data_IF_466253670688
#
_entry.id   IF_466253670688
#
_cell.length_a   1.000
_cell.length_b   1.000
_cell.length_c   1.000
_cell.angle_alpha   90.00
_cell.angle_beta   90.00
_cell.angle_gamma   90.00
#
_symmetry.space_group_name_H-M   'P 1'
#
loop_
_entity.id
_entity.type
_entity.pdbx_description
1 polymer ?
#
# COMPACT_ATOMS: atom_id res chain seq x y z
N UNK A 1 25.05 6.46 -25.85
CA UNK A 1 23.56 5.90 -25.58
C UNK A 1 23.01 6.16 -24.36
N UNK A 2 22.11 7.00 -25.14
CA UNK A 2 20.74 7.46 -24.00
C UNK A 2 19.86 6.03 -24.02
N UNK A 3 19.43 5.67 -22.53
CA UNK A 3 19.01 4.20 -22.71
C UNK A 3 17.77 4.39 -22.68
N UNK A 4 17.36 3.34 -23.64
CA UNK A 4 16.09 3.76 -24.28
C UNK A 4 15.01 3.06 -23.12
N UNK A 5 15.63 2.02 -22.22
CA UNK A 5 14.66 1.47 -20.87
C UNK A 5 14.13 2.81 -20.11
N UNK A 6 14.83 3.73 -20.15
CA UNK A 6 14.35 4.85 -19.01
C UNK A 6 13.30 5.45 -19.96
N UNK A 7 13.05 6.00 -20.39
CA UNK A 7 11.61 6.49 -21.53
C UNK A 7 10.67 5.71 -21.36
N UNK A 8 11.18 4.21 -21.58
CA UNK A 8 9.56 3.57 -21.70
C UNK A 8 9.32 3.03 -20.02
N UNK A 9 9.84 3.86 -19.21
CA UNK A 9 9.37 3.70 -17.70
C UNK A 9 8.88 4.84 -17.19
N UNK A 10 8.90 5.81 -17.77
CA UNK A 10 8.88 7.07 -17.33
C UNK A 10 7.46 7.07 -18.37
N UNK A 11 7.11 6.69 -19.68
CA UNK A 11 5.69 6.80 -19.85
C UNK A 11 4.82 5.76 -19.31
N UNK A 12 5.17 4.72 -18.59
CA UNK A 12 4.38 3.82 -17.90
C UNK A 12 3.95 4.07 -16.73
N UNK A 13 4.50 5.22 -16.73
CA UNK A 13 4.39 5.51 -14.58
C UNK A 13 3.21 6.93 -15.38
N UNK A 14 3.18 7.54 -16.18
CA UNK A 14 2.76 8.81 -16.35
C UNK A 14 1.25 7.75 -16.70
N UNK A 15 1.15 6.67 -17.67
CA UNK A 15 -0.25 6.31 -18.13
C UNK A 15 -1.53 5.51 -16.43
N UNK A 16 -0.25 4.60 -15.67
CA UNK A 16 -0.65 4.41 -14.29
C UNK A 16 -1.45 5.62 -13.46
N UNK A 17 -0.86 6.54 -13.46
CA UNK A 17 -1.22 8.11 -13.16
C UNK A 17 -2.50 8.71 -13.13
N UNK A 18 -2.55 8.54 -14.52
CA UNK A 18 -3.42 9.46 -15.46
C UNK A 18 -4.71 7.93 -15.16
N UNK A 19 -4.63 7.14 -14.88
CA UNK A 19 -5.68 6.26 -14.67
C UNK A 19 -6.39 6.83 -13.27
N UNK A 20 -5.63 6.46 -12.13
CA UNK A 20 -6.04 7.51 -11.33
C UNK A 20 -6.54 8.21 -10.84
N UNK A 21 -5.98 9.36 -11.94
CA UNK A 21 -6.75 10.81 -11.81
C UNK A 21 -7.91 10.90 -12.38
N UNK A 22 -8.26 9.67 -13.52
CA UNK A 22 -9.80 9.68 -14.31
C UNK A 22 -10.52 9.22 -13.10
N UNK A 23 -9.94 8.08 -12.38
CA UNK A 23 -11.08 7.80 -10.98
C UNK A 23 -11.67 9.15 -10.48
N UNK A 24 -11.00 9.89 -9.93
CA UNK A 24 -10.97 10.99 -9.22
C UNK A 24 -12.23 12.37 -9.72
N UNK A 25 -12.17 12.29 -11.31
CA UNK A 25 -12.20 13.22 -11.99
C UNK A 25 -13.94 12.46 -12.50
N UNK A 26 -14.12 11.34 -12.53
CA UNK A 26 -15.70 10.89 -12.55
C UNK A 26 -16.44 10.93 -11.39
N UNK A 27 -16.08 11.18 -10.25
CA UNK A 27 -16.52 11.15 -9.60
C UNK A 27 -17.08 12.80 -8.75
N UNK A 28 -16.73 13.85 -9.24
CA UNK A 28 -16.47 15.27 -9.02
C UNK A 28 -17.63 16.15 -10.38
N UNK A 29 -18.68 15.04 -10.94
CA UNK A 29 -19.47 15.56 -11.73
C UNK A 29 -21.18 15.01 -11.99
N UNK A 30 -21.62 15.37 -11.21
CA UNK A 30 -23.35 15.29 -11.21
C UNK A 30 -23.67 13.90 -10.39
N UNK A 31 -24.67 14.60 -9.43
CA UNK A 31 -25.50 13.94 -9.19
C UNK A 31 -26.29 12.71 -9.58
N UNK A 32 -25.68 11.81 -10.32
CA UNK A 32 -26.33 10.26 -10.54
C UNK A 32 -27.07 9.35 -9.45
N UNK A 33 -28.19 9.86 -9.04
CA UNK A 33 -28.75 8.62 -8.47
C UNK A 33 -28.51 6.90 -9.39
N UNK A 34 -27.16 6.43 -8.28
CA UNK A 34 -27.53 5.14 -8.77
C UNK A 34 -28.99 4.58 -8.10
N UNK A 35 -29.52 3.94 -8.56
CA UNK A 35 -31.05 2.78 -8.28
C UNK A 35 -29.57 1.87 -8.24
N UNK A 36 -30.20 1.50 -6.62
CA UNK A 36 -29.31 0.47 -5.81
C UNK A 36 -30.59 -0.95 -6.69
N UNK A 37 -28.98 -1.41 -6.80
CA UNK A 37 -29.35 -3.14 -7.48
C UNK A 37 -30.34 -3.95 -6.91
N UNK A 38 -31.32 -4.37 -7.69
CA UNK A 38 -32.38 -5.09 -7.60
C UNK A 38 -31.95 -5.91 -6.54
N UNK A 39 -33.20 -5.67 -5.67
CA UNK A 39 -32.94 -6.27 -3.73
C UNK A 39 -33.34 -7.44 -4.69
N UNK A 40 -32.11 -8.76 -4.32
CA UNK A 40 -32.57 -10.03 -4.37
C UNK A 40 -33.66 -10.63 -3.54
N UNK A 41 -34.76 -10.76 -3.81
CA UNK A 41 -35.79 -11.43 -2.53
C UNK A 41 -35.11 -12.63 -2.50
N UNK A 42 -34.07 -13.05 -1.39
CA UNK A 42 -34.06 -13.97 -0.38
C UNK A 42 -35.07 -13.85 0.15
N UNK A 43 -35.77 -15.07 -0.23
CA UNK A 43 -37.08 -15.52 0.64
C UNK A 43 -36.34 -16.13 2.11
N UNK A 44 -37.37 -15.54 3.08
CA UNK A 44 -37.22 -15.90 4.22
C UNK A 44 -35.73 -17.18 4.60
N UNK A 45 -34.68 -16.69 5.25
CA UNK A 45 -33.85 -17.86 5.72
C UNK A 45 -34.36 -18.63 6.80
N UNK A 46 -34.77 -19.33 7.21
CA UNK A 46 -34.59 -20.28 8.66
C UNK A 46 -33.35 -19.61 9.59
N UNK A 47 -34.37 -19.01 11.12
CA UNK A 47 -33.50 -18.59 12.21
C UNK A 47 -31.99 -19.00 11.60
N UNK A 48 -30.71 -18.68 11.55
CA UNK A 48 -29.76 -18.89 11.61
C UNK A 48 -29.44 -18.40 12.95
N UNK A 49 -28.34 -18.93 13.83
CA UNK A 49 -27.83 -18.57 14.91
C UNK A 49 -27.39 -17.18 14.77
N UNK A 50 -27.46 -15.83 15.70
CA UNK A 50 -26.70 -15.19 15.77
C UNK A 50 -25.09 -14.84 16.21
N UNK A 51 -24.67 -15.52 15.39
CA UNK A 51 -23.48 -15.57 15.57
C UNK A 51 -22.80 -13.76 15.90
N UNK A 52 -22.48 -13.43 17.26
CA UNK A 52 -21.84 -12.60 17.19
C UNK A 52 -21.11 -11.44 16.72
N UNK A 53 -21.68 -10.39 16.53
CA UNK A 53 -20.73 -9.26 15.82
C UNK A 53 -20.50 -9.61 14.30
N UNK A 54 -21.14 -9.36 13.33
CA UNK A 54 -21.22 -9.36 11.82
C UNK A 54 -20.10 -7.92 11.65
N UNK A 55 -19.00 -7.53 12.69
CA UNK A 55 -18.67 -6.39 12.76
C UNK A 55 -17.31 -6.24 10.95
N UNK A 56 -17.08 -7.14 10.65
CA UNK A 56 -16.26 -6.84 9.67
C UNK A 56 -17.22 -6.53 7.82
N UNK A 57 -18.36 -7.04 7.86
CA UNK A 57 -19.02 -6.98 6.74
C UNK A 57 -19.58 -6.22 6.62
N UNK A 58 -19.94 -4.93 7.65
CA UNK A 58 -20.82 -3.83 7.50
C UNK A 58 -19.47 -2.14 7.34
N UNK A 59 -18.26 -2.82 7.61
CA UNK A 59 -17.37 -1.70 7.28
C UNK A 59 -16.51 -1.60 6.33
N UNK A 60 -16.44 -2.63 5.29
CA UNK A 60 -16.27 -2.67 4.10
C UNK A 60 -17.01 -2.87 2.46
N UNK A 61 -16.67 -2.69 1.94
CA UNK A 61 -17.05 -2.41 0.41
C UNK A 61 -17.27 -3.79 0.40
N UNK A 62 -18.62 -4.53 -0.38
CA UNK A 62 -18.60 -5.73 -0.78
C UNK A 62 -18.94 -5.81 -2.38
N UNK A 63 -18.06 -6.53 -2.99
CA UNK A 63 -18.07 -6.95 -4.54
C UNK A 63 -17.50 -8.55 -4.82
N UNK A 64 -18.69 -8.67 -5.28
CA UNK A 64 -18.82 -10.17 -6.08
C UNK A 64 -17.57 -10.42 -6.59
N UNK A 65 -17.13 -11.81 -6.56
CA UNK A 65 -16.52 -12.66 -7.37
C UNK A 65 -16.64 -12.09 -9.08
N UNK A 66 -15.89 -11.69 -10.12
CA UNK A 66 -16.66 -11.82 -11.08
C UNK A 66 -17.07 -10.39 -11.54
N UNK A 67 -17.28 -9.38 -10.29
CA UNK A 67 -18.17 -8.50 -10.66
C UNK A 67 -17.29 -7.61 -11.45
N UNK A 68 -17.57 -6.97 -11.99
CA UNK A 68 -17.32 -5.69 -13.44
C UNK A 68 -17.95 -4.31 -12.84
N UNK A 69 -17.37 -3.47 -12.61
CA UNK A 69 -18.15 -1.80 -11.78
C UNK A 69 -17.94 -0.86 -12.82
N UNK A 70 -18.01 -0.31 -13.35
CA UNK A 70 -17.38 0.50 -14.93
C UNK A 70 -16.34 0.73 -15.14
N UNK A 71 -15.72 -0.42 -15.55
CA UNK A 71 -14.38 -1.31 -15.78
C UNK A 71 -13.74 -0.73 -17.76
N UNK A 72 -15.35 -0.37 -18.21
CA UNK A 72 -14.56 -0.12 -19.51
C UNK A 72 -13.63 0.56 -20.13
N UNK A 73 -13.03 2.10 -18.92
CA UNK A 73 -11.88 2.45 -19.14
C UNK A 73 -10.61 1.83 -18.57
N UNK A 74 -10.39 0.97 -17.88
CA UNK A 74 -9.40 0.37 -17.06
C UNK A 74 -8.83 -1.06 -18.07
N UNK A 75 -9.31 -1.65 -18.91
CA UNK A 75 -9.20 -2.65 -19.60
C UNK A 75 -7.40 -2.48 -19.95
N UNK A 76 -6.23 -1.61 -19.82
CA UNK A 76 -5.02 -1.66 -19.83
C UNK A 76 -4.63 -1.88 -18.25
N UNK A 77 -5.27 -2.32 -17.44
CA UNK A 77 -4.86 -2.56 -15.77
C UNK A 77 -5.04 -3.83 -15.86
N UNK A 78 -4.48 -4.57 -14.86
CA UNK A 78 -4.27 -5.85 -14.35
C UNK A 78 -5.56 -5.88 -13.80
N UNK A 79 -5.87 -4.81 -12.38
CA UNK A 79 -6.80 -4.36 -11.65
C UNK A 79 -7.18 -3.11 -11.27
N UNK A 80 -8.27 -2.75 -11.33
CA UNK A 80 -8.70 -1.23 -10.79
C UNK A 80 -9.52 -1.83 -9.81
N UNK A 81 -9.51 -0.61 -8.42
CA UNK A 81 -10.72 -0.43 -7.61
C UNK A 81 -10.56 1.47 -7.39
N UNK A 82 -12.11 1.81 -7.07
CA UNK A 82 -12.23 2.99 -6.69
C UNK A 82 -13.76 2.15 -5.68
N UNK A 83 -13.26 3.16 -4.03
CA UNK A 83 -14.43 2.45 -3.30
C UNK A 83 -14.68 3.95 -2.75
N UNK A 84 -16.00 4.47 -2.20
CA UNK A 84 -16.35 5.70 -1.45
C UNK A 84 -16.48 5.02 -0.24
N UNK A 85 -15.76 5.38 0.81
CA UNK A 85 -15.24 4.88 2.38
C UNK A 85 -17.07 5.26 2.87
N UNK A 86 -17.48 6.39 2.72
CA UNK A 86 -17.94 6.86 3.41
C UNK A 86 -19.65 6.30 3.24
N UNK A 87 -19.75 5.88 1.80
CA UNK A 87 -21.05 5.03 1.94
C UNK A 87 -21.12 3.28 1.89
N UNK A 88 -19.75 3.25 1.42
CA UNK A 88 -19.48 1.40 1.15
C UNK A 88 -20.03 1.27 -0.49
N UNK A 89 -19.73 1.92 -1.05
CA UNK A 89 -20.63 2.20 -2.20
C UNK A 89 -19.15 1.88 -3.11
N UNK A 90 -18.97 0.97 -4.05
CA UNK A 90 -17.85 0.51 -5.20
C UNK A 90 -18.51 1.23 -6.17
N UNK A 91 -17.41 2.43 -6.71
CA UNK A 91 -17.58 3.26 -8.01
C UNK A 91 -17.47 2.34 -9.21
N UNK A 92 -15.62 1.86 -9.26
CA UNK A 92 -15.20 0.84 -9.87
C UNK A 92 -14.76 -0.27 -9.58
N UNK A 93 -14.48 -1.40 -10.23
CA UNK A 93 -14.37 -2.86 -10.29
C UNK A 93 -14.18 -3.27 -11.08
N UNK A 94 -12.81 -3.42 -11.30
CA UNK A 94 -12.13 -4.34 -12.18
C UNK A 94 -11.51 -5.37 -12.01
N UNK A 95 -11.32 -6.56 -12.23
CA UNK A 95 -10.56 -7.83 -11.81
C UNK A 95 -10.14 -8.04 -10.12
N UNK A 96 -11.28 -7.22 -9.12
CA UNK A 96 -10.79 -6.81 -7.97
C UNK A 96 -10.34 -8.20 -7.54
N UNK A 97 -10.70 -9.73 -7.53
CA UNK A 97 -10.36 -10.44 -6.94
C UNK A 97 -9.70 -11.09 -7.82
N UNK A 98 -9.02 -10.79 -9.06
CA UNK A 98 -7.87 -11.61 -9.47
C UNK A 98 -6.67 -11.43 -8.61
N UNK A 99 -5.93 -12.52 -9.15
CA UNK A 99 -4.42 -12.77 -8.48
C UNK A 99 -3.62 -11.41 -9.41
N UNK A 100 -2.79 -10.22 -8.65
CA UNK A 100 -2.18 -9.51 -8.79
C UNK A 100 -0.69 -9.86 -8.12
N UNK A 101 0.76 -9.50 -8.52
CA UNK A 101 2.09 -8.99 -7.49
C UNK A 101 1.87 -7.19 -7.13
N UNK A 102 1.58 -7.38 -5.95
CA UNK A 102 1.66 -6.55 -4.81
C UNK A 102 2.52 -5.18 -5.37
N UNK A 103 4.40 -5.81 -5.82
CA UNK A 103 5.01 -4.90 -5.63
C UNK A 103 5.20 -4.10 -4.21
N UNK A 104 5.85 -2.74 -4.43
CA UNK A 104 5.98 -2.64 -3.13
C UNK A 104 5.06 -1.95 -2.02
N UNK A 105 3.61 -2.08 -2.74
CA UNK A 105 2.49 -2.13 -1.98
C UNK A 105 2.09 -3.15 -0.47
N UNK A 106 3.28 -4.12 -0.86
CA UNK A 106 3.73 -5.09 0.13
C UNK A 106 4.26 -4.41 1.13
N UNK A 107 4.95 -3.31 1.26
CA UNK A 107 5.31 -2.67 2.65
C UNK A 107 4.06 -2.07 2.99
N UNK A 108 3.25 -1.76 2.41
CA UNK A 108 2.31 -1.70 3.89
C UNK A 108 1.76 -2.45 4.95
N UNK A 109 1.41 -4.15 4.57
CA UNK A 109 1.68 -4.96 5.87
C UNK A 109 2.85 -5.28 6.58
N UNK A 110 3.88 -4.84 5.98
CA UNK A 110 5.20 -4.32 6.64
C UNK A 110 4.55 -3.61 7.93
N UNK A 111 4.36 -2.13 7.12
CA UNK A 111 4.30 -0.86 8.07
C UNK A 111 3.33 -1.16 9.24
N UNK A 112 2.16 -2.00 8.94
CA UNK A 112 1.38 -2.50 9.74
C UNK A 112 2.10 -3.35 10.92
N UNK A 113 2.97 -4.14 11.19
CA UNK A 113 3.36 -4.88 12.09
C UNK A 113 3.92 -4.30 12.18
N UNK A 114 5.27 -3.15 11.62
CA UNK A 114 6.16 -2.27 12.68
C UNK A 114 5.27 -1.53 14.07
N UNK A 115 4.17 -1.05 12.95
CA UNK A 115 3.22 -0.10 14.03
C UNK A 115 2.91 -1.07 15.15
N UNK A 116 2.27 -1.72 15.42
CA UNK A 116 1.82 -2.69 16.00
C UNK A 116 2.75 -3.02 16.80
N UNK A 117 3.94 -3.15 16.93
CA UNK A 117 5.35 -3.94 17.72
C UNK A 117 5.46 -2.85 18.39
N UNK A 118 5.79 -0.98 17.46
CA UNK A 118 5.69 -0.23 18.29
C UNK A 118 4.22 -0.16 19.62
N UNK A 119 3.27 -0.09 18.71
CA UNK A 119 2.05 0.22 20.21
C UNK A 119 2.19 -0.89 21.47
N UNK A 120 2.30 -2.04 21.23
CA UNK A 120 2.40 -2.84 22.07
C UNK A 120 3.84 -2.78 22.98
N UNK A 121 5.13 -1.85 22.63
CA UNK A 121 6.00 -1.72 23.29
C UNK A 121 7.20 -2.50 22.77
N UNK A 122 7.06 -3.30 22.17
CA UNK A 122 8.32 -4.29 21.87
C UNK A 122 9.43 -4.02 21.39
N UNK A 123 9.26 -2.77 21.00
CA UNK A 123 10.17 -2.05 19.96
C UNK A 123 9.61 -0.34 20.14
N UNK A 124 10.56 0.52 20.41
CA UNK A 124 10.56 1.87 19.85
C UNK A 124 11.07 2.37 18.62
N UNK A 125 10.69 3.72 18.61
CA UNK A 125 10.59 4.81 17.55
C UNK A 125 12.60 4.83 17.27
N UNK A 126 12.64 5.10 18.44
CA UNK A 126 14.15 5.57 19.62
C UNK A 126 15.19 4.44 19.39
N UNK A 127 14.72 3.26 19.34
CA UNK A 127 15.66 2.12 19.93
C UNK A 127 16.79 2.50 18.66
N UNK A 128 17.85 2.12 18.51
CA UNK A 128 18.81 2.43 18.12
C UNK A 128 19.13 0.81 17.53
N UNK A 129 19.24 0.46 15.98
CA UNK A 129 19.80 -0.55 15.53
C UNK A 129 21.06 -0.62 14.67
N UNK A 130 21.74 -1.51 15.12
CA UNK A 130 23.11 -1.44 14.55
C UNK A 130 23.33 -2.80 13.91
N UNK A 131 23.82 -2.53 11.95
CA UNK A 131 23.60 -3.35 10.99
C UNK A 131 24.88 -4.12 10.97
N UNK A 132 24.81 -5.59 11.12
CA UNK A 132 25.80 -6.65 11.11
C UNK A 132 26.77 -7.08 9.66
N UNK A 133 25.92 -6.33 8.75
CA UNK A 133 25.59 -6.96 7.00
C UNK A 133 25.06 -5.99 6.41
N UNK A 134 25.58 -5.39 5.14
CA UNK A 134 24.71 -5.04 3.84
C UNK A 134 23.62 -6.24 3.35
N UNK A 135 22.13 -5.54 3.40
CA UNK A 135 21.48 -6.42 2.99
C UNK A 135 21.64 -6.12 1.07
N UNK A 136 21.56 -7.19 0.58
CA UNK A 136 21.44 -7.52 -1.00
C UNK A 136 20.52 -8.43 -1.41
N UNK A 137 19.74 -7.85 -2.70
CA UNK A 137 19.10 -8.17 -3.60
C UNK A 137 19.85 -8.38 -4.75
N UNK A 138 19.22 -9.69 -5.65
CA UNK A 138 19.10 -10.73 -6.58
C UNK A 138 18.87 -9.46 -7.87
N UNK A 139 17.93 -8.20 -7.57
CA UNK A 139 17.11 -7.64 -8.56
C UNK A 139 18.50 -6.17 -8.68
N UNK A 140 19.12 -5.95 -9.50
CA UNK A 140 19.88 -5.06 -9.73
C UNK A 140 19.04 -3.66 -9.60
N UNK A 141 17.68 -3.59 -9.62
CA UNK A 141 17.00 -2.08 -9.87
C UNK A 141 16.21 -1.78 -8.59
N UNK A 142 16.66 -2.82 -7.49
CA UNK A 142 15.80 -2.96 -6.19
C UNK A 142 16.15 -1.39 -4.93
N UNK A 143 15.07 -0.93 -5.07
CA UNK A 143 15.14 0.20 -4.52
C UNK A 143 16.05 0.14 -2.80
N UNK A 144 17.14 0.66 -2.50
CA UNK A 144 17.53 0.47 -1.37
C UNK A 144 18.66 1.82 -0.74
N UNK A 145 18.79 2.01 0.48
CA UNK A 145 19.38 3.02 1.59
C UNK A 145 20.88 3.00 0.94
N UNK A 146 21.57 1.44 0.64
CA UNK A 146 22.87 1.24 -0.14
C UNK A 146 24.29 1.25 1.85
N UNK A 147 22.91 1.03 2.82
CA UNK A 147 23.29 0.79 4.38
C UNK A 147 24.18 -0.33 4.49
N UNK A 148 25.51 -0.29 5.24
CA UNK A 148 26.34 -1.25 5.31
C UNK A 148 26.67 -2.01 6.36
N UNK A 149 27.55 -2.83 7.14
CA UNK A 149 27.72 -3.18 8.18
C UNK A 149 28.12 -2.34 8.83
N UNK A 150 28.46 -2.04 10.39
CA UNK A 150 28.63 -1.17 11.10
C UNK A 150 27.32 0.44 10.98
N UNK A 151 26.42 0.85 10.06
CA UNK A 151 25.95 1.52 10.31
C UNK A 151 24.91 1.19 11.30
N UNK A 152 24.62 2.44 11.74
CA UNK A 152 23.43 2.65 12.74
C UNK A 152 22.47 3.80 12.82
N UNK A 153 21.36 3.27 12.85
CA UNK A 153 19.89 4.12 12.62
C UNK A 153 18.68 3.92 13.34
N UNK A 154 17.70 4.57 14.06
CA UNK A 154 16.99 4.56 14.54
C UNK A 154 15.85 3.47 14.10
N UNK A 155 14.68 2.76 14.69
CA UNK A 155 13.52 2.13 14.26
C UNK A 155 12.64 3.37 13.16
N UNK A 156 12.79 5.00 13.57
CA UNK A 156 12.24 5.74 13.10
C UNK A 156 12.62 5.50 11.95
N UNK A 157 13.77 6.15 11.56
CA UNK A 157 14.53 6.01 10.16
C UNK A 157 13.95 5.02 9.49
N UNK A 158 14.44 3.41 9.99
CA UNK A 158 14.07 2.34 9.00
C UNK A 158 12.93 2.28 8.55
N UNK A 159 11.59 2.65 9.46
CA UNK A 159 10.47 2.61 8.62
C UNK A 159 9.99 4.09 8.09
N UNK A 160 10.37 4.88 8.36
CA UNK A 160 10.23 6.32 7.18
C UNK A 160 10.93 6.05 6.13
N UNK A 161 12.36 5.13 5.94
CA UNK A 161 12.94 5.43 4.66
C UNK A 161 11.86 3.95 3.80
N UNK A 162 11.26 3.01 5.04
CA UNK A 162 10.69 2.03 4.04
C UNK A 162 9.29 2.63 3.52
N UNK A 163 8.57 3.43 4.06
CA UNK A 163 7.16 4.05 3.52
C UNK A 163 7.62 5.12 2.83
N UNK A 164 8.51 5.72 3.14
CA UNK A 164 8.17 7.02 1.91
C UNK A 164 8.88 7.28 0.69
N UNK A 165 10.22 6.20 1.24
CA UNK A 165 10.94 6.11 -0.80
C UNK A 165 11.46 5.22 -0.78
N UNK A 166 10.32 3.77 -0.08
CA UNK A 166 10.19 2.65 -0.73
C UNK A 166 11.21 1.70 0.00
N UNK A 167 12.53 2.09 0.36
CA UNK A 167 13.67 1.16 0.58
C UNK A 167 13.37 -0.19 1.21
N UNK A 168 14.07 -1.32 0.14
CA UNK A 168 13.34 -2.96 0.74
C UNK A 168 14.50 -3.34 1.77
N UNK A 169 15.63 -2.62 2.20
CA UNK A 169 16.81 -2.96 3.31
C UNK A 169 16.19 -2.68 4.26
N UNK A 170 15.63 -1.40 4.60
CA UNK A 170 14.80 -0.52 5.99
C UNK A 170 13.52 -1.91 6.22
N UNK A 171 13.28 -2.38 5.09
CA UNK A 171 11.62 -3.50 5.22
C UNK A 171 12.22 -4.91 5.96
N UNK A 172 13.43 -5.61 5.52
CA UNK A 172 13.99 -6.35 5.69
C UNK A 172 14.84 -6.45 7.41
N UNK A 173 15.55 -5.22 7.69
CA UNK A 173 16.39 -4.90 8.92
C UNK A 173 14.88 -4.89 10.22
N UNK A 174 13.85 -4.21 10.00
CA UNK A 174 12.91 -4.12 10.71
C UNK A 174 12.15 -5.64 10.77
N UNK A 175 12.46 -6.37 9.38
CA UNK A 175 11.71 -8.43 9.78
C UNK A 175 12.28 -8.95 10.89
N UNK A 176 13.78 -8.69 10.35
CA UNK A 176 14.77 -9.51 11.25
C UNK A 176 14.86 -8.64 12.41
N UNK A 177 14.85 -7.34 12.69
CA UNK A 177 14.39 -6.65 14.53
C UNK A 177 13.42 -7.53 15.25
N UNK A 178 12.10 -8.06 14.55
CA UNK A 178 11.09 -8.36 15.68
C UNK A 178 10.61 -9.49 15.33
N UNK A 179 10.80 -10.35 13.79
CA UNK A 179 10.66 -12.00 14.40
C UNK A 179 12.14 -12.30 14.10
N UNK A 180 13.45 -11.65 13.71
CA UNK A 180 14.68 -12.63 13.60
C UNK A 180 14.84 -13.44 12.07
N UNK A 181 13.57 -13.56 11.93
CA UNK A 181 14.52 -13.54 10.38
C UNK A 181 13.30 -13.36 9.57
N UNK A 182 13.40 -12.25 8.10
CA UNK A 182 12.25 -12.30 7.17
C UNK A 182 11.38 -13.29 7.20
N UNK A 183 11.97 -14.75 7.02
CA UNK A 183 11.12 -15.42 6.86
C UNK A 183 10.24 -15.91 7.64
N UNK A 184 10.30 -15.76 9.43
CA UNK A 184 9.33 -15.46 9.95
C UNK A 184 8.39 -14.14 10.39
N UNK A 185 8.85 -13.50 9.96
CA UNK A 185 8.40 -11.95 9.88
C UNK A 185 6.88 -12.39 8.59
N UNK A 186 7.42 -13.50 7.56
CA UNK A 186 6.21 -13.32 6.51
C UNK A 186 5.31 -14.15 6.89
N UNK A 187 5.50 -15.14 7.73
CA UNK A 187 4.73 -15.91 8.86
C UNK A 187 3.87 -15.29 9.44
N UNK A 188 4.22 -14.25 10.00
CA UNK A 188 3.74 -12.99 10.88
C UNK A 188 2.48 -11.89 9.31
N UNK A 189 3.10 -11.79 8.76
CA UNK A 189 2.39 -10.86 7.33
C UNK A 189 1.12 -11.78 7.40
N UNK A 190 1.20 -12.97 7.04
CA UNK A 190 0.27 -14.08 6.38
C UNK A 190 -0.61 -14.07 7.10
N UNK A 191 -0.31 -14.65 8.64
CA UNK A 191 -1.08 -14.72 9.75
C UNK A 191 -2.05 -13.22 10.01
N UNK A 192 -1.18 -12.00 9.54
CA UNK A 192 -2.53 -11.02 9.61
C UNK A 192 -2.91 -10.70 8.90
N UNK A 193 -2.62 -10.74 7.46
CA UNK A 193 -3.60 -10.86 6.00
C UNK A 193 -4.65 -11.90 6.27
N UNK A 194 -4.55 -13.13 7.05
CA UNK A 194 -5.90 -13.74 7.24
C UNK A 194 -6.89 -13.15 8.23
N UNK A 195 -6.44 -12.60 9.18
CA UNK A 195 -7.10 -11.85 10.82
C UNK A 195 -7.76 -10.71 9.77
N UNK A 196 -7.15 -9.72 9.16
CA UNK A 196 -8.47 -8.97 8.64
C UNK A 196 -8.96 -9.04 6.96
N UNK A 197 -8.73 -10.46 6.62
CA UNK A 197 -9.39 -11.29 5.90
C UNK A 197 -8.82 -11.09 4.56
N UNK A 198 -7.83 -10.57 4.51
CA UNK A 198 -7.27 -10.63 2.94
C UNK A 198 -6.46 -12.21 2.46
N UNK A 199 -7.79 -13.13 2.30
CA UNK A 199 -7.72 -14.37 1.95
C UNK A 199 -6.91 -14.78 0.92
N UNK A 200 -6.73 -14.05 -0.30
CA UNK A 200 -6.49 -14.51 -1.28
C UNK A 200 -4.92 -13.51 -1.47
N UNK A 201 -4.20 -13.46 -0.10
CA UNK A 201 -2.81 -12.62 -0.43
C UNK A 201 -1.72 -13.90 0.64
N UNK A 202 -0.71 -14.20 0.03
CA UNK A 202 0.46 -14.70 0.28
C UNK A 202 1.67 -14.22 0.17
N UNK A 203 2.21 -13.64 1.18
CA UNK A 203 3.45 -13.12 1.18
C UNK A 203 5.11 -13.65 1.67
N UNK A 204 6.17 -13.75 0.68
CA UNK A 204 7.30 -14.49 0.80
C UNK A 204 8.62 -13.96 1.22
N UNK A 205 8.03 -12.31 0.79
CA UNK A 205 9.28 -11.31 1.59
C UNK A 205 8.57 -10.07 1.87
N UNK A 206 9.26 -9.54 2.67
CA UNK A 206 8.74 -8.59 3.31
C UNK A 206 8.70 -6.81 2.56
N UNK A 207 9.12 -7.02 1.51
CA UNK A 207 9.81 -5.77 0.64
C UNK A 207 8.86 -5.65 -1.19
N UNK A 208 8.25 -6.84 -1.29
CA UNK A 208 7.42 -6.83 -2.58
C UNK A 208 8.15 -7.01 -4.50
N UNK A 209 9.62 -7.70 -3.85
CA UNK A 209 10.61 -8.01 -4.81
C UNK A 209 9.61 -9.26 -5.50
N UNK A 210 9.31 -9.55 -6.67
CA UNK A 210 8.76 -10.55 -7.39
C UNK A 210 9.28 -12.03 -7.00
N UNK A 211 8.49 -12.84 -6.88
CA UNK A 211 8.44 -14.02 -6.26
C UNK A 211 6.81 -14.41 -7.13
N UNK A 212 7.03 -15.83 -7.80
CA UNK A 212 5.41 -16.44 -8.37
C UNK A 212 4.55 -17.19 -6.87
N UNK A 213 5.18 -16.92 -6.03
CA UNK A 213 4.41 -17.01 -4.44
C UNK A 213 3.68 -15.89 -4.08
N UNK A 214 4.55 -14.52 -4.70
CA UNK A 214 4.07 -13.22 -3.76
C UNK A 214 3.11 -12.82 -4.67
N UNK A 215 1.68 -12.54 -3.65
CA UNK A 215 0.80 -12.37 -4.47
C UNK A 215 -0.02 -11.81 -3.46
N UNK A 216 -1.40 -10.96 -4.20
CA UNK A 216 -2.84 -10.50 -3.57
C UNK A 216 -3.69 -10.05 -4.59
N UNK A 217 -4.76 -9.94 -3.91
CA UNK A 217 -5.55 -8.68 -4.90
C UNK A 217 -5.94 -7.58 -4.75
N UNK A 218 -6.67 -6.79 -5.75
CA UNK A 218 -6.91 -5.49 -5.82
C UNK A 218 -8.15 -5.35 -4.28
N UNK A 219 -8.82 -6.43 -4.15
CA UNK A 219 -9.61 -6.52 -2.93
C UNK A 219 -8.98 -6.47 -1.52
N UNK A 220 -7.97 -7.39 -1.47
CA UNK A 220 -7.54 -7.87 -0.28
C UNK A 220 -6.18 -6.32 -0.43
N UNK A 221 -5.77 -5.49 -1.14
CA UNK A 221 -4.97 -4.40 -0.45
C UNK A 221 -6.17 -3.71 -0.18
N UNK A 222 -7.03 -3.53 -0.82
CA UNK A 222 -8.24 -2.42 -0.22
C UNK A 222 -8.05 -2.69 1.01
N UNK A 223 -8.81 -4.21 1.55
CA UNK A 223 -8.34 -4.64 3.34
C UNK A 223 -7.20 -4.16 3.87
N UNK A 224 -6.26 -4.05 3.30
CA UNK A 224 -4.59 -3.94 4.08
C UNK A 224 -4.74 -2.54 4.45
N UNK A 225 -4.91 -1.54 2.83
CA UNK A 225 -4.79 -0.14 3.51
C UNK A 225 -5.48 0.42 4.42
N UNK A 226 -6.94 -0.13 4.32
CA UNK A 226 -8.09 0.63 5.55
C UNK A 226 -7.25 -0.25 6.92
N UNK A 227 -6.59 -1.08 7.22
CA UNK A 227 -5.92 -1.80 8.56
C UNK A 227 -4.49 -0.72 8.64
N UNK A 228 -3.93 -0.80 7.55
CA UNK A 228 -2.91 0.19 8.08
C UNK A 228 -3.18 1.74 8.00
N UNK A 229 -4.15 2.30 7.94
CA UNK A 229 -4.67 3.96 8.20
C UNK A 229 -5.56 3.61 9.55
N UNK A 230 -5.85 3.12 10.72
CA UNK A 230 -6.04 2.90 11.44
C UNK A 230 -4.87 3.12 12.83
N UNK A 231 -3.61 2.89 12.18
CA UNK A 231 -3.00 3.30 12.69
C UNK A 231 -2.16 5.11 12.77
N UNK A 232 -1.93 6.15 14.02
CA UNK A 232 -2.02 7.17 13.88
C UNK A 232 -0.22 7.99 13.14
N UNK A 233 0.34 6.74 13.33
CA UNK A 233 1.80 7.17 12.79
C UNK A 233 2.06 6.88 11.40
N UNK A 234 0.88 6.16 10.60
CA UNK A 234 0.74 5.93 9.51
C UNK A 234 0.52 7.17 8.52
N UNK A 235 -0.62 8.26 9.14
CA UNK A 235 -0.66 9.31 8.65
C UNK A 235 0.41 10.70 9.33
N UNK A 236 1.29 10.44 9.98
CA UNK A 236 2.14 10.83 10.15
C UNK A 236 2.99 10.93 9.13
N UNK A 237 3.42 9.89 8.49
CA UNK A 237 4.39 9.70 7.99
C UNK A 237 4.02 9.60 6.15
N UNK A 238 2.55 9.66 5.95
CA UNK A 238 2.51 9.49 4.45
C UNK A 238 1.82 11.28 4.13
N UNK A 239 2.17 12.23 5.27
CA UNK A 239 1.60 13.51 5.19
C UNK A 239 3.09 13.87 5.10
N UNK A 240 4.27 14.02 4.95
CA UNK A 240 5.62 14.28 4.59
C UNK A 240 5.97 14.69 2.87
N UNK A 241 6.13 15.61 2.65
CA UNK A 241 6.34 16.46 1.51
C UNK A 241 8.30 15.64 1.18
N UNK A 242 8.93 15.45 2.71
CA UNK A 242 10.29 15.25 2.34
C UNK A 242 10.88 14.77 3.83
N UNK A 243 11.80 14.06 4.01
CA UNK A 243 12.34 12.86 5.08
C UNK A 243 13.83 13.14 4.64
N UNK A 244 14.73 13.94 6.31
CA UNK A 244 15.78 13.75 6.53
C UNK A 244 16.21 12.36 7.16
N UNK A 245 16.34 11.80 6.17
CA UNK A 245 16.75 10.35 6.43
C UNK A 245 18.35 9.99 7.10
N UNK A 246 18.46 9.72 8.57
CA UNK A 246 19.83 10.60 9.23
C UNK A 246 20.54 8.62 9.62
N UNK A 247 21.84 8.51 9.67
CA UNK A 247 22.23 7.01 10.12
C UNK A 247 24.02 7.62 10.55
N UNK A 248 24.41 6.89 11.27
CA UNK A 248 25.62 7.08 12.02
C UNK A 248 26.50 5.65 10.68
N UNK A 249 27.28 5.81 10.17
CA UNK A 249 28.05 5.11 8.94
C UNK A 249 29.16 4.81 9.67
N UNK A 250 29.73 3.49 9.35
CA UNK A 250 30.64 2.62 10.18
C UNK A 250 31.75 3.15 10.49
N UNK A 251 32.12 4.45 10.50
CA UNK A 251 33.20 5.13 10.71
C UNK A 251 33.21 6.04 11.70
N UNK A 252 31.31 5.61 12.33
CA UNK A 252 30.98 6.84 13.79
C UNK A 252 30.72 8.04 13.18
N UNK A 253 30.62 8.21 11.88
CA UNK A 253 30.55 9.37 11.30
C UNK A 253 28.78 9.85 10.85
N UNK A 254 28.11 11.29 11.79
CA UNK A 254 26.56 11.25 10.84
C UNK A 254 26.59 11.52 9.38
N UNK A 255 25.64 10.88 8.87
CA UNK A 255 25.15 11.27 7.38
C UNK A 255 23.49 11.10 7.55
N UNK A 256 23.36 12.44 6.82
CA UNK A 256 21.55 12.82 6.22
C UNK A 256 21.45 13.05 4.75
N UNK A 257 20.63 11.95 4.45
CA UNK A 257 20.26 11.70 3.00
C UNK A 257 18.73 12.55 3.26
N UNK A 258 18.04 13.56 2.36
CA UNK A 258 17.25 14.15 2.38
C UNK A 258 16.11 13.12 1.22
N UNK A 259 15.24 12.47 1.57
CA UNK A 259 14.29 11.68 0.75
C UNK A 259 12.98 12.00 0.76
N UNK A 260 12.47 11.52 -0.65
CA UNK A 260 11.23 12.50 -1.28
C UNK A 260 10.24 11.21 -1.24
N UNK A 261 8.82 11.31 -0.88
CA UNK A 261 7.80 10.31 -1.33
C UNK A 261 7.77 9.89 -2.42
N UNK A 262 7.32 8.58 -2.67
CA UNK A 262 7.48 7.81 -4.68
C UNK A 262 6.18 8.12 -5.06
N UNK A 263 4.98 8.67 -4.76
CA UNK A 263 4.15 8.94 -4.93
C UNK A 263 4.11 10.76 -6.08
N UNK A 264 3.74 10.45 -7.14
CA UNK A 264 4.44 11.47 -7.86
C UNK A 264 3.03 12.88 -7.75
N UNK A 265 2.53 12.52 -7.16
CA UNK A 265 1.20 13.61 -6.81
C UNK A 265 1.59 14.58 -5.83
N UNK A 266 2.60 13.65 -4.71
CA UNK A 266 3.06 14.54 -3.66
C UNK A 266 4.18 15.83 -4.22
N UNK A 267 5.25 14.58 -4.93
CA UNK A 267 6.40 15.35 -5.44
C UNK A 267 5.64 16.74 -6.42
N UNK A 268 4.83 16.64 -6.63
CA UNK A 268 4.20 17.94 -8.28
C UNK A 268 4.37 17.64 -9.41
N UNK A 269 4.90 16.19 -9.89
CA UNK A 269 5.48 15.99 -11.19
C UNK A 269 4.04 15.22 -11.49
N UNK A 270 3.24 14.95 -11.13
CA UNK A 270 1.90 14.36 -11.62
C UNK A 270 0.90 15.78 -10.73
N UNK A 271 0.01 16.58 -11.67
CA UNK A 271 -0.82 17.40 -11.16
C UNK A 271 -2.08 16.60 -10.29
N UNK A 272 -2.37 16.81 -9.17
CA UNK A 272 -3.67 16.02 -8.31
C UNK A 272 -5.03 17.15 -8.35
N UNK A 273 -6.09 16.75 -8.48
CA UNK A 273 -7.26 17.57 -8.28
C UNK A 273 -7.74 18.08 -7.37
N UNK A 274 -7.67 19.78 -7.47
CA UNK A 274 -8.46 20.71 -6.79
C UNK A 274 -9.02 19.70 -6.01
N UNK A 275 -9.41 20.03 -4.49
CA UNK A 275 -10.16 19.78 -3.96
C UNK A 275 -10.69 18.55 -3.05
N UNK A 276 -9.40 17.76 -3.50
CA UNK A 276 -8.77 16.38 -2.66
C UNK A 276 -7.57 16.42 -2.13
N UNK A 277 -7.39 16.11 -0.77
CA UNK A 277 -6.49 15.78 -0.28
C UNK A 277 -6.03 14.22 -0.20
N UNK A 278 -4.55 13.96 -0.09
CA UNK A 278 -4.09 12.51 0.13
C UNK A 278 -3.77 11.70 1.22
N UNK A 279 -5.23 10.93 1.83
CA UNK A 279 -4.23 10.38 2.87
C UNK A 279 -3.56 8.94 3.04
N UNK A 280 -3.01 8.16 3.37
CA UNK A 280 -2.50 6.86 3.44
C UNK A 280 -1.90 6.45 1.73
N UNK A 281 -0.98 5.98 1.25
CA UNK A 281 -0.58 5.96 0.23
C UNK A 281 0.51 4.80 0.06
N UNK A 282 0.58 3.99 -1.28
CA UNK A 282 1.57 3.27 -1.34
C UNK A 282 1.95 2.82 -3.07
N UNK A 283 3.56 3.69 -3.63
CA UNK A 283 3.69 3.20 -4.81
C UNK A 283 4.01 1.85 -5.01
N UNK A 284 3.84 1.27 -6.07
CA UNK A 284 4.89 0.10 -6.46
C UNK A 284 5.21 -0.36 -7.91
N UNK A 285 6.43 -0.71 -7.81
CA UNK A 285 6.29 -1.11 -9.33
C UNK A 285 7.90 -2.55 -9.65
N UNK A 286 7.50 -3.41 -10.59
CA UNK A 286 8.23 -4.46 -10.50
C UNK A 286 8.02 -5.13 -12.28
N UNK A 287 8.85 -5.61 -13.01
CA UNK A 287 8.45 -6.21 -14.38
C UNK A 287 7.14 -6.72 -14.31
N UNK A 288 7.12 -7.64 -13.82
CA UNK A 288 5.36 -8.10 -13.38
C UNK A 288 4.68 -7.49 -12.65
N UNK A 289 4.37 -7.14 -12.23
CA UNK A 289 2.97 -5.81 -11.75
C UNK A 289 3.04 -4.90 -12.32
N UNK A 290 4.11 -4.30 -13.00
CA UNK A 290 3.80 -2.63 -13.55
C UNK A 290 4.11 -1.64 -12.86
N UNK A 291 3.33 -0.57 -13.37
CA UNK A 291 3.01 0.11 -12.05
C UNK A 291 1.94 0.51 -11.94
N UNK A 292 1.79 0.40 -10.12
CA UNK A 292 0.78 0.47 -8.91
C UNK A 292 0.53 0.97 -8.07
N UNK A 293 -0.46 2.15 -7.82
CA UNK A 293 -0.55 2.67 -6.97
C UNK A 293 -1.92 2.67 -6.10
N UNK A 294 -1.87 2.46 -4.68
CA UNK A 294 -3.26 2.49 -3.84
C UNK A 294 -2.68 3.74 -3.18
N UNK A 295 -4.28 4.60 -2.56
CA UNK A 295 -4.28 5.71 -2.32
C UNK A 295 -5.87 6.26 -1.53
N UNK A 296 -5.70 6.59 -0.06
CA UNK A 296 -6.89 6.56 0.51
C UNK A 296 -7.27 8.50 -0.15
N UNK A 297 -8.32 9.25 -0.49
CA UNK A 297 -8.68 10.47 -0.48
C UNK A 297 -9.41 10.87 -0.22
N UNK A 298 -9.34 12.02 0.27
CA UNK A 298 -10.65 13.07 0.84
C UNK A 298 -10.94 13.96 0.25
N UNK A 299 -12.34 14.51 -0.12
CA UNK A 299 -12.89 15.12 -0.42
C UNK A 299 -13.01 16.44 0.26
N UNK A 300 -11.83 17.73 -0.27
CA UNK A 300 -12.10 18.59 1.50
C UNK A 300 -13.24 19.48 1.68
N UNK A 301 -14.03 19.41 0.60
CA UNK A 301 -15.68 20.28 0.68
C UNK A 301 -16.82 19.23 1.41
N UNK A 302 -16.80 17.84 0.80
CA UNK A 302 -17.96 16.94 1.48
C UNK A 302 -17.68 16.18 2.55
N UNK A 303 -16.11 15.87 2.51
CA UNK A 303 -15.51 15.70 3.75
C UNK A 303 -15.84 13.81 3.44
N UNK A 304 -16.12 13.35 2.17
CA UNK A 304 -16.31 11.83 1.77
C UNK A 304 -14.89 11.54 1.82
N UNK A 305 -14.74 10.16 2.04
CA UNK A 305 -13.42 9.65 1.87
C UNK A 305 -13.62 8.03 0.53
N UNK A 306 -12.33 7.87 -0.01
CA UNK A 306 -12.67 6.86 -1.20
C UNK A 306 -10.85 6.30 -1.12
N UNK A 307 -11.24 4.78 -1.33
CA UNK A 307 -9.99 4.55 -1.49
C UNK A 307 -9.58 4.40 -3.57
N UNK A 308 -8.60 4.58 -3.56
CA UNK A 308 -8.28 3.83 -5.08
C UNK A 308 -7.32 3.07 -5.10
N UNK A 309 -7.34 1.84 -5.97
CA UNK A 309 -6.21 1.19 -6.74
C UNK A 309 -6.02 1.39 -8.23
N UNK A 310 -4.74 1.15 -8.41
CA UNK A 310 -4.63 0.61 -9.84
C UNK A 310 -3.21 -0.40 -9.96
#
# INVERSE_FOLDING_TARGET
MFNQSRIGKYMRRSISLILVLSMVLLTGCGSKTYKAGKQLDIGVLPDLPVYGELGMAYDNAVIAQGEEIDAANYNGCYAAMLVDETTKDTIVAHNVHGKIYPASMTKIMTGILVMESIEKGDISLDDVVTLNRKVTFDDWDAMASDLVGGCSLTVKNLLYGLMITSYNDCGVILAELIAGSESAFCDMMNEKAKEIGATNTHFVNCHGLHDDDHYTTAYDLYLIIKEFSKHDLAYVIDSLDTYDFTYTDADGNEQVVTIEPTNEFLTGEVNFPDGYSIGSWKTGTTEEALNCLIMELKNDSTGEEYIALV
#
